data_IF_907724659777
#
_entry.id   IF_907724659777
#
_cell.length_a   1.000
_cell.length_b   1.000
_cell.length_c   1.000
_cell.angle_alpha   90.00
_cell.angle_beta   90.00
_cell.angle_gamma   90.00
#
_symmetry.space_group_name_H-M   'P 1'
#
loop_
_entity.id
_entity.type
_entity.pdbx_description
1 polymer ?
#
# COMPACT_ATOMS: atom_id res chain seq x y z
N UNK A 1 7.12 15.56 14.94
CA UNK A 1 6.19 14.89 14.44
C UNK A 1 4.99 14.58 15.49
N UNK A 2 5.64 13.78 16.42
CA UNK A 2 3.69 12.94 16.84
C UNK A 2 2.92 14.26 17.88
N UNK A 3 3.58 14.95 18.61
CA UNK A 3 2.67 16.26 19.12
C UNK A 3 1.71 17.35 18.04
N UNK A 4 2.37 17.30 16.50
CA UNK A 4 1.66 17.45 15.87
C UNK A 4 0.39 17.12 15.26
N UNK A 5 0.72 15.72 14.77
CA UNK A 5 -0.22 14.83 14.75
C UNK A 5 -1.49 15.03 15.68
N UNK A 6 -1.10 15.36 16.96
CA UNK A 6 -2.18 14.70 18.06
C UNK A 6 -3.20 16.09 17.84
N UNK A 7 -2.10 17.40 17.31
CA UNK A 7 -2.82 18.62 17.30
C UNK A 7 -4.04 18.99 15.68
N UNK A 8 -3.63 17.89 15.43
CA UNK A 8 -4.67 17.71 14.03
C UNK A 8 -5.12 16.20 13.64
N UNK A 9 -5.87 15.71 14.38
CA UNK A 9 -6.21 14.32 14.48
C UNK A 9 -6.63 13.94 13.37
N UNK A 10 -7.28 15.07 12.86
CA UNK A 10 -8.60 14.76 11.72
C UNK A 10 -8.25 14.54 10.70
N UNK A 11 -7.35 15.67 10.04
CA UNK A 11 -6.82 15.80 8.75
C UNK A 11 -5.35 15.75 8.55
N UNK A 12 -4.57 15.69 9.74
CA UNK A 12 -3.58 15.65 9.67
C UNK A 12 -2.58 16.90 9.59
N UNK A 13 -1.22 16.35 8.99
CA UNK A 13 -0.24 17.80 8.68
C UNK A 13 0.22 18.22 7.04
N UNK A 14 -0.91 16.92 6.71
CA UNK A 14 -0.99 17.04 4.69
C UNK A 14 0.12 16.50 4.49
N UNK A 15 0.62 15.64 3.20
CA UNK A 15 1.61 14.85 2.55
C UNK A 15 2.65 16.02 2.59
N UNK A 16 3.94 15.43 3.15
CA UNK A 16 5.45 15.58 2.86
C UNK A 16 5.13 16.52 4.23
N UNK A 17 4.55 16.64 5.14
CA UNK A 17 4.24 17.64 6.37
C UNK A 17 4.83 17.20 7.26
N UNK A 18 5.70 16.06 7.54
CA UNK A 18 6.50 16.16 8.34
C UNK A 18 8.33 16.18 8.35
N UNK A 19 8.74 16.25 6.63
CA UNK A 19 9.95 16.68 6.68
C UNK A 19 10.10 18.32 6.39
N UNK A 20 8.91 19.15 6.24
CA UNK A 20 9.41 20.58 6.82
C UNK A 20 8.90 20.97 8.24
N UNK A 21 8.73 20.44 9.19
CA UNK A 21 8.41 20.55 10.40
C UNK A 21 8.79 19.69 11.46
N UNK A 22 9.20 18.64 11.27
CA UNK A 22 10.08 17.47 12.07
C UNK A 22 11.41 17.45 12.24
N UNK A 23 12.23 17.76 10.73
CA UNK A 23 13.47 17.60 10.56
C UNK A 23 13.86 16.41 10.49
N UNK A 24 13.15 15.68 10.31
CA UNK A 24 13.71 13.97 10.40
C UNK A 24 12.34 13.28 9.85
N UNK A 25 13.02 12.47 8.69
CA UNK A 25 12.03 11.61 8.03
C UNK A 25 11.09 10.42 9.19
N UNK A 26 9.72 10.60 8.83
CA UNK A 26 9.41 9.38 9.74
C UNK A 26 9.86 8.31 8.91
N UNK A 27 10.59 7.20 8.98
CA UNK A 27 10.81 6.09 8.37
C UNK A 27 10.00 4.81 8.43
N UNK A 28 8.94 5.28 8.61
CA UNK A 28 7.69 3.92 8.84
C UNK A 28 6.48 4.45 8.11
N UNK A 29 6.23 3.90 6.73
CA UNK A 29 4.58 4.28 5.96
C UNK A 29 3.63 4.66 6.95
N UNK A 30 3.22 3.78 8.41
CA UNK A 30 2.55 3.86 8.84
C UNK A 30 2.65 5.23 9.65
N UNK A 31 3.77 5.63 9.49
CA UNK A 31 3.52 7.55 10.79
C UNK A 31 3.60 8.26 9.97
N UNK A 32 3.80 7.74 8.25
CA UNK A 32 3.85 9.06 7.35
C UNK A 32 2.16 9.10 7.10
N UNK A 33 1.65 7.68 6.89
CA UNK A 33 0.29 7.71 6.87
C UNK A 33 -0.82 8.20 7.47
N UNK A 34 -0.29 8.41 9.15
CA UNK A 34 -0.92 8.78 10.30
C UNK A 34 -0.65 10.38 10.29
N UNK A 35 0.66 10.64 9.50
CA UNK A 35 1.09 12.38 9.89
C UNK A 35 0.40 13.00 8.60
N UNK A 36 -0.04 12.28 7.20
CA UNK A 36 -0.34 12.79 5.90
C UNK A 36 -1.98 12.89 6.44
N UNK A 37 -2.53 12.00 7.12
CA UNK A 37 -3.97 11.94 7.25
C UNK A 37 -4.96 12.32 8.40
N UNK A 38 -3.90 12.40 9.28
CA UNK A 38 -4.50 12.18 10.56
C UNK A 38 -4.50 11.33 11.13
N UNK A 39 -4.90 10.42 12.77
CA UNK A 39 -4.69 9.62 13.16
C UNK A 39 -6.33 8.58 13.20
N UNK A 40 -7.33 9.26 12.88
CA UNK A 40 -8.72 8.34 12.23
C UNK A 40 -8.24 8.48 10.88
N UNK A 41 -7.81 8.92 9.95
CA UNK A 41 -8.26 8.45 8.23
C UNK A 41 -6.70 7.95 7.90
N UNK A 42 -5.97 7.81 8.71
CA UNK A 42 -4.55 7.50 8.65
C UNK A 42 -4.43 5.99 9.31
N UNK A 43 -5.38 5.91 10.31
CA UNK A 43 -5.59 4.08 11.00
C UNK A 43 -6.55 3.46 10.19
N UNK A 44 -7.25 4.31 9.54
CA UNK A 44 -8.31 3.14 8.74
C UNK A 44 -7.56 2.87 7.50
N UNK A 45 -7.13 3.91 6.43
CA UNK A 45 -6.04 3.33 5.90
C UNK A 45 -5.38 2.04 5.86
N UNK A 46 -4.45 2.32 6.79
CA UNK A 46 -3.78 1.21 7.48
C UNK A 46 -4.47 -0.24 7.72
N UNK A 47 -5.78 0.00 8.67
CA UNK A 47 -6.44 -1.28 8.55
C UNK A 47 -6.61 -2.03 7.15
N UNK A 48 -7.33 -1.42 6.08
CA UNK A 48 -7.70 -1.71 4.57
C UNK A 48 -6.72 -2.08 4.02
N UNK A 49 -5.46 -1.53 4.65
CA UNK A 49 -4.17 -1.72 3.71
C UNK A 49 -4.00 -3.72 4.09
N UNK A 50 -3.48 -3.36 5.72
CA UNK A 50 -3.43 -5.18 6.13
C UNK A 50 -4.51 -5.42 5.69
N UNK A 51 -5.65 -5.49 5.71
CA UNK A 51 -6.37 -6.63 5.68
C UNK A 51 -6.52 -6.49 4.47
N UNK A 52 -6.02 -6.24 2.79
CA UNK A 52 -5.78 -6.38 1.66
C UNK A 52 -4.83 -7.32 1.37
N UNK A 53 -3.76 -6.98 2.02
CA UNK A 53 -2.52 -7.70 2.38
C UNK A 53 -2.89 -9.30 2.96
N UNK A 54 -3.57 -9.48 3.69
CA UNK A 54 -3.73 -10.74 4.75
C UNK A 54 -4.69 -11.67 3.57
N UNK A 55 -5.76 -10.96 3.08
CA UNK A 55 -6.45 -11.65 2.26
C UNK A 55 -6.17 -11.68 0.69
N UNK A 56 -4.82 -11.39 0.47
CA UNK A 56 -4.05 -11.94 -1.03
C UNK A 56 -3.58 -12.36 -0.66
N UNK A 57 -2.55 -13.11 0.69
CA UNK A 57 -2.08 -13.78 1.20
C UNK A 57 -2.51 -15.20 1.01
N UNK A 58 -4.11 -15.27 1.64
CA UNK A 58 -4.71 -16.53 1.71
C UNK A 58 -5.44 -16.94 0.58
N UNK A 59 -4.89 -16.39 -0.94
CA UNK A 59 -4.97 -16.68 -2.13
C UNK A 59 -4.20 -18.22 -2.40
N UNK A 60 -5.40 -19.19 -3.07
CA UNK A 60 -5.08 -20.57 -3.20
C UNK A 60 -4.17 -20.41 -5.17
N UNK A 61 -4.12 -19.39 -5.28
CA UNK A 61 -3.50 -19.54 -6.76
C UNK A 61 -1.84 -19.32 -6.92
N UNK A 62 -1.27 -19.93 -7.10
CA UNK A 62 0.43 -20.12 -6.84
C UNK A 62 0.99 -18.74 -7.58
N UNK A 63 0.39 -18.87 -8.77
CA UNK A 63 1.08 -17.71 -9.56
C UNK A 63 1.22 -16.46 -9.11
N UNK A 64 -0.71 -16.03 -8.57
CA UNK A 64 -0.68 -14.94 -7.96
C UNK A 64 -0.34 -14.01 -6.61
N UNK A 65 0.26 -16.15 -5.88
CA UNK A 65 0.58 -15.78 -4.79
C UNK A 65 2.03 -15.15 -4.75
N UNK A 66 2.81 -15.83 -5.27
CA UNK A 66 4.19 -15.04 -6.06
C UNK A 66 4.74 -14.04 -6.66
N UNK A 67 3.63 -13.15 -7.39
CA UNK A 67 3.63 -12.00 -7.56
C UNK A 67 3.60 -11.18 -6.53
N UNK A 68 1.87 -11.22 -5.83
CA UNK A 68 2.14 -10.91 -4.62
C UNK A 68 2.81 -10.54 -3.70
N UNK A 69 3.89 -11.98 -3.10
CA UNK A 69 4.73 -11.74 -2.15
C UNK A 69 5.70 -11.17 -3.02
N UNK A 70 6.71 -11.01 -4.07
CA UNK A 70 7.40 -10.69 -4.80
C UNK A 70 7.43 -9.05 -4.71
N UNK A 71 6.40 -8.24 -4.67
CA UNK A 71 5.62 -7.21 -4.89
C UNK A 71 5.66 -6.30 -3.13
N UNK A 72 5.07 -7.35 -2.36
CA UNK A 72 4.97 -6.93 -0.74
C UNK A 72 6.38 -7.15 -0.41
N UNK A 73 7.82 -7.80 -0.61
CA UNK A 73 8.83 -7.49 -0.31
C UNK A 73 9.59 -6.19 -0.81
N UNK A 74 9.27 -6.13 -2.11
CA UNK A 74 10.19 -5.07 -2.89
C UNK A 74 9.28 -3.34 -2.47
N UNK A 75 7.94 -3.37 -2.79
CA UNK A 75 7.17 -2.27 -1.91
C UNK A 75 7.23 -1.80 -0.77
N UNK A 76 6.61 -2.96 -0.32
CA UNK A 76 5.58 -2.78 1.30
C UNK A 76 6.79 -2.71 2.41
N UNK A 77 7.81 -3.90 2.19
CA UNK A 77 8.50 -4.32 3.57
C UNK A 77 9.89 -2.96 3.31
N UNK A 78 9.95 -2.91 1.83
CA UNK A 78 11.45 -1.48 1.68
C UNK A 78 10.38 -0.08 2.51
N UNK A 79 9.59 0.18 2.28
CA UNK A 79 9.04 1.33 3.10
C UNK A 79 8.40 1.49 4.39
N UNK A 80 8.72 0.42 5.05
CA UNK A 80 9.48 -0.46 6.51
C UNK A 80 10.92 0.54 6.94
N UNK A 81 12.22 0.14 6.29
CA UNK A 81 12.90 0.83 6.98
C UNK A 81 13.59 1.75 5.82
N UNK A 82 13.01 2.44 4.27
CA UNK A 82 13.52 3.61 4.07
C UNK A 82 12.39 3.91 2.29
N UNK A 83 12.34 5.34 2.35
CA UNK A 83 11.45 5.68 1.64
C UNK A 83 10.29 6.14 1.86
N UNK A 84 9.48 7.45 1.24
CA UNK A 84 8.07 7.57 1.04
C UNK A 84 7.68 6.55 0.41
N UNK A 85 6.26 6.54 0.46
CA UNK A 85 5.42 5.71 -0.13
C UNK A 85 4.96 6.47 -1.82
N UNK A 86 4.85 8.02 -1.94
CA UNK A 86 5.61 8.55 -2.93
C UNK A 86 6.15 8.33 -4.03
N UNK A 87 7.64 8.11 -3.12
CA UNK A 87 8.84 8.16 -4.34
C UNK A 87 9.10 6.49 -4.75
N UNK A 88 8.57 5.74 -4.09
CA UNK A 88 8.06 3.96 -4.58
C UNK A 88 7.58 3.51 -5.37
N UNK A 89 7.66 3.24 -6.64
CA UNK A 89 6.84 3.26 -7.69
C UNK A 89 6.12 1.84 -6.94
N UNK A 90 7.35 0.48 -6.53
CA UNK A 90 7.05 -0.53 -5.68
C UNK A 90 5.84 -0.69 -5.24
N UNK A 91 5.45 -0.07 -4.46
CA UNK A 91 4.07 0.35 -3.46
C UNK A 91 3.06 0.40 -4.42
N UNK A 92 3.26 1.04 -5.12
CA UNK A 92 2.03 1.42 -6.67
C UNK A 92 1.30 0.38 -7.12
N UNK A 93 2.63 -0.36 -8.04
CA UNK A 93 2.43 -1.64 -8.42
C UNK A 93 1.69 -2.90 -7.09
N UNK A 94 2.49 -2.77 -6.17
CA UNK A 94 1.53 -3.53 -5.47
C UNK A 94 0.53 -3.54 -4.92
N UNK A 95 -0.03 -2.44 -4.59
CA UNK A 95 -1.57 -1.69 -4.45
C UNK A 95 -2.19 -2.13 -5.75
N UNK A 96 -2.22 -1.89 -6.92
CA UNK A 96 -2.70 -1.99 -7.82
C UNK A 96 -2.96 -3.69 -7.97
N UNK A 97 -1.84 -4.37 -7.77
CA UNK A 97 -2.28 -5.94 -7.68
C UNK A 97 -3.04 -6.28 -6.73
N UNK A 98 -3.02 -5.56 -5.01
CA UNK A 98 -4.30 -5.90 -4.49
C UNK A 98 -6.14 -5.65 -5.04
N UNK A 99 -5.80 -4.38 -5.34
CA UNK A 99 -6.87 -3.97 -6.38
C UNK A 99 -7.74 -4.88 -7.38
N UNK A 100 -6.56 -4.96 -8.49
CA UNK A 100 -7.04 -5.93 -9.17
C UNK A 100 -7.66 -7.26 -9.49
N UNK A 101 -8.06 -7.97 -8.49
CA UNK A 101 -8.66 -8.75 -7.52
C UNK A 101 -10.51 -8.09 -8.18
N UNK A 102 -10.77 -7.04 -8.27
CA UNK A 102 -11.88 -6.23 -8.47
C UNK A 102 -12.09 -5.94 -10.09
N UNK A 103 -10.87 -5.27 -10.76
CA UNK A 103 -11.25 -4.90 -12.18
C UNK A 103 -10.55 -5.98 -13.48
N UNK A 104 -10.62 -7.23 -12.75
CA UNK A 104 -10.25 -8.53 -13.77
C UNK A 104 -11.57 -8.58 -14.54
N UNK A 105 -12.17 -8.37 -15.65
CA UNK A 105 -12.88 -9.39 -16.99
C UNK A 105 -12.64 -10.88 -16.37
N UNK A 106 -13.54 -11.46 -16.23
CA UNK A 106 -13.63 -12.73 -16.49
C UNK A 106 -13.06 -13.09 -17.71
N UNK A 107 -11.76 -13.92 -17.45
CA UNK A 107 -10.86 -14.60 -18.83
C UNK A 107 -11.76 -14.68 -20.11
N UNK A 108 -11.37 -14.15 -21.06
CA UNK A 108 -11.36 -14.60 -22.38
C UNK A 108 -10.91 -15.92 -22.60
N UNK A 109 -12.29 -16.85 -22.50
CA UNK A 109 -12.12 -18.72 -22.55
C UNK A 109 -11.32 -18.28 -24.70
N UNK A 110 -10.27 -18.52 -24.31
CA UNK A 110 -9.59 -18.88 -25.69
C UNK A 110 -9.84 -20.45 -26.20
N UNK A 111 -11.03 -20.36 -26.84
CA UNK A 111 -11.60 -21.52 -27.68
C UNK A 111 -10.42 -22.07 -28.11
N UNK A 112 -10.46 -23.47 -27.81
CA UNK A 112 -9.44 -24.78 -28.48
C UNK A 112 -9.09 -24.84 -29.71
N UNK A 113 -9.93 -24.29 -30.38
CA UNK A 113 -10.58 -24.53 -32.12
C UNK A 113 -8.98 -23.90 -33.14
N UNK A 114 -8.16 -23.61 -32.89
CA UNK A 114 -7.10 -23.31 -34.36
C UNK A 114 -6.40 -24.47 -33.97
N UNK A 115 -7.16 -25.61 -34.18
CA UNK A 115 -6.56 -26.51 -35.38
C UNK A 115 -7.35 -26.75 -36.47
N UNK A 116 -7.38 -26.60 -37.88
CA UNK A 116 -7.99 -27.53 -39.02
C UNK A 116 -6.52 -26.07 -39.81
#
# INVERSE_FOLDING_TARGET
TFKEIVNKPLLGIGIEGDVRLAGGYAHNLFLELLADFGIIFGTIIIIILLFLIIKSLLTKNKEKYRMIIIWLSLGFVSLMFSGTYMDTIGFWIFLGLLIRKWFSPSTVIMDSNYKK
#
